data_IF_701688503804
#
_entry.id   IF_701688503804
#
_cell.length_a   1.000
_cell.length_b   1.000
_cell.length_c   1.000
_cell.angle_alpha   90.00
_cell.angle_beta   90.00
_cell.angle_gamma   90.00
#
_symmetry.space_group_name_H-M   'P 1'
#
loop_
_entity.id
_entity.type
_entity.pdbx_description
1 polymer ?
#
# COMPACT_ATOMS: atom_id res chain seq x y z
N UNK A 1 -3.18 -4.51 -3.18
CA UNK A 1 -2.68 -3.32 -2.01
C UNK A 1 -2.23 -2.48 -2.77
N UNK A 2 -2.12 -1.16 -2.58
CA UNK A 2 -2.02 0.18 -3.98
C UNK A 2 -1.14 0.63 -2.82
N UNK A 3 -0.39 0.82 -3.94
CA UNK A 3 1.52 1.71 -3.07
C UNK A 3 1.73 3.10 -4.13
N UNK A 4 2.01 3.77 -3.36
CA UNK A 4 3.12 4.98 -3.69
C UNK A 4 4.47 4.39 -3.85
N UNK A 5 4.63 5.24 -4.97
CA UNK A 5 6.27 5.61 -5.05
C UNK A 5 7.07 6.51 -5.27
N UNK A 6 8.03 7.03 -4.44
CA UNK A 6 8.94 8.36 -4.33
C UNK A 6 10.13 8.21 -5.55
N UNK A 7 10.37 7.32 -5.90
CA UNK A 7 11.58 7.46 -7.43
C UNK A 7 10.57 6.87 -8.41
N UNK A 8 11.35 7.18 -9.96
CA UNK A 8 10.91 6.87 -10.97
C UNK A 8 11.73 5.21 -10.80
N UNK A 9 10.70 4.64 -11.39
CA UNK A 9 10.41 3.16 -12.02
C UNK A 9 10.90 2.90 -13.47
N UNK A 10 11.74 2.37 -13.72
CA UNK A 10 11.75 1.62 -14.66
C UNK A 10 11.46 0.33 -15.14
N UNK A 11 10.94 -0.18 -16.17
CA UNK A 11 10.18 -1.54 -15.71
C UNK A 11 9.07 -1.52 -16.20
N UNK A 12 8.65 -3.19 -17.06
CA UNK A 12 7.61 -3.79 -17.53
C UNK A 12 6.45 -4.07 -16.43
N UNK A 13 5.66 -3.66 -16.29
CA UNK A 13 4.30 -3.95 -15.25
C UNK A 13 3.40 -5.07 -16.18
N UNK A 14 3.08 -6.07 -15.62
CA UNK A 14 2.68 -7.34 -15.23
C UNK A 14 0.87 -6.64 -15.86
N UNK A 15 0.15 -7.21 -16.65
CA UNK A 15 -1.25 -6.58 -16.89
C UNK A 15 -2.42 -6.64 -15.81
N UNK A 16 -1.96 -7.29 -14.96
CA UNK A 16 -2.53 -7.15 -13.62
C UNK A 16 -2.31 -5.84 -13.17
N UNK A 17 -1.26 -5.65 -12.85
CA UNK A 17 -0.92 -3.90 -12.43
C UNK A 17 -1.70 -2.50 -12.97
N UNK A 18 -2.17 -1.75 -12.32
CA UNK A 18 -2.71 -0.94 -13.08
C UNK A 18 -1.64 -0.07 -12.63
N UNK A 19 -1.05 0.99 -12.81
CA UNK A 19 0.15 2.12 -12.85
C UNK A 19 -0.95 3.68 -13.09
N UNK A 20 -1.43 4.23 -11.94
CA UNK A 20 -2.06 5.55 -11.72
C UNK A 20 -1.01 6.65 -11.82
N UNK A 21 -1.49 7.62 -12.45
CA UNK A 21 -0.49 9.03 -12.60
C UNK A 21 -1.10 10.06 -11.87
N UNK A 22 -0.94 10.25 -10.53
CA UNK A 22 -1.31 10.99 -10.00
C UNK A 22 -1.00 13.00 -10.07
N UNK A 23 -2.00 13.90 -9.53
CA UNK A 23 -1.40 15.13 -9.51
C UNK A 23 -1.63 15.89 -8.53
N UNK A 24 -0.02 15.85 -7.82
CA UNK A 24 -0.04 16.13 -6.49
C UNK A 24 -0.33 17.37 -6.05
N UNK A 25 -0.85 18.15 -7.34
CA UNK A 25 -0.76 19.76 -6.70
C UNK A 25 -2.28 19.45 -6.04
N UNK A 26 -3.23 18.12 -6.73
CA UNK A 26 -4.67 18.44 -6.50
C UNK A 26 -5.02 17.51 -5.03
N UNK A 27 -4.22 16.28 -5.07
CA UNK A 27 -4.24 15.28 -3.62
C UNK A 27 -2.80 14.77 -3.57
N UNK A 28 -2.39 14.62 -2.24
CA UNK A 28 -1.29 13.65 -1.67
C UNK A 28 -1.20 12.16 -1.95
N UNK A 29 -0.41 11.63 -2.68
CA UNK A 29 0.05 10.11 -2.98
C UNK A 29 -0.39 9.65 -1.74
N UNK A 30 0.05 9.41 -0.78
CA UNK A 30 -0.08 8.40 0.61
C UNK A 30 -1.42 8.71 0.90
N UNK A 31 -2.01 10.12 0.80
CA UNK A 31 -3.44 9.59 1.44
C UNK A 31 -4.34 9.14 0.37
N UNK A 32 -4.10 9.35 -1.32
CA UNK A 32 -4.74 8.34 -2.10
C UNK A 32 -4.71 7.23 -1.83
N UNK A 33 -3.47 6.79 -1.67
CA UNK A 33 -3.13 5.29 -1.57
C UNK A 33 -3.87 4.37 -0.02
N UNK A 34 -3.91 5.16 1.19
CA UNK A 34 -4.71 5.02 1.72
C UNK A 34 -6.33 5.22 1.45
N UNK A 35 -6.85 6.32 1.19
CA UNK A 35 -8.09 5.63 0.92
C UNK A 35 -8.58 5.03 -0.35
N UNK A 36 -7.77 4.71 -1.20
CA UNK A 36 -7.54 2.93 -1.97
C UNK A 36 -8.08 2.02 -1.16
N UNK A 37 -7.11 1.71 -0.29
CA UNK A 37 -6.67 0.38 0.36
C UNK A 37 -7.82 0.25 1.69
N UNK A 38 -8.66 1.65 2.22
CA UNK A 38 -9.62 1.87 3.41
C UNK A 38 -10.62 0.75 3.01
N UNK A 39 -11.47 0.96 3.25
CA UNK A 39 -12.92 0.21 3.52
C UNK A 39 -14.15 0.50 3.08
N UNK A 40 -13.90 2.52 2.63
CA UNK A 40 -14.50 2.94 1.68
C UNK A 40 -14.72 2.54 0.45
N UNK A 41 -13.13 1.86 0.03
CA UNK A 41 -12.91 1.74 -1.48
C UNK A 41 -13.87 0.51 -1.70
N UNK A 42 -13.21 -0.71 -1.09
CA UNK A 42 -13.89 -2.01 -0.56
C UNK A 42 -15.01 -1.70 -1.01
N UNK A 43 -15.80 -0.97 -0.30
CA UNK A 43 -17.46 -0.94 -0.44
C UNK A 43 -18.16 -0.34 -1.88
N UNK A 44 -17.32 0.59 -2.34
CA UNK A 44 -16.80 0.72 -3.67
C UNK A 44 -17.38 -0.38 -4.98
N UNK A 45 -16.15 -1.14 -4.62
CA UNK A 45 -15.96 -2.14 -5.23
C UNK A 45 -17.11 -3.20 -4.90
N UNK A 46 -17.32 -3.46 -4.07
CA UNK A 46 -18.63 -4.25 -3.67
C UNK A 46 -19.84 -3.93 -4.34
N UNK A 47 -20.31 -2.46 -4.41
CA UNK A 47 -21.70 -1.81 -5.00
C UNK A 47 -21.72 -2.29 -6.38
N UNK A 48 -20.25 -2.00 -7.28
CA UNK A 48 -20.22 -1.41 -8.52
C UNK A 48 -19.37 -2.84 -8.81
N UNK A 49 -19.16 -4.39 -8.58
CA UNK A 49 -18.90 -5.46 -8.98
C UNK A 49 -19.71 -6.22 -8.51
N UNK A 50 -20.57 -6.28 -9.81
CA UNK A 50 -21.58 -7.24 -9.73
C UNK A 50 -21.64 -8.47 -9.38
N UNK A 51 -21.90 -9.00 -8.34
CA UNK A 51 -22.13 -10.48 -8.26
C UNK A 51 -20.89 -11.75 -8.86
N UNK A 52 -19.59 -10.67 -9.56
CA UNK A 52 -17.88 -11.63 -10.19
C UNK A 52 -17.89 -12.07 -8.84
N UNK A 53 -17.33 -13.28 -8.94
CA UNK A 53 -16.36 -13.91 -8.00
C UNK A 53 -15.00 -13.61 -7.54
N UNK A 54 -14.40 -12.70 -9.28
CA UNK A 54 -13.27 -11.98 -9.10
C UNK A 54 -13.38 -10.83 -9.10
N UNK A 55 -13.06 -10.27 -7.88
CA UNK A 55 -13.09 -8.80 -8.23
C UNK A 55 -12.01 -8.19 -8.43
N UNK A 56 -11.39 -7.67 -9.39
CA UNK A 56 -10.59 -7.21 -10.41
C UNK A 56 -10.91 -5.41 -10.60
N UNK A 57 -9.93 -4.52 -10.44
CA UNK A 57 -10.36 -3.23 -10.79
C UNK A 57 -10.50 -2.91 -12.41
N UNK A 58 -11.22 -2.36 -12.77
CA UNK A 58 -11.03 -2.28 -14.25
C UNK A 58 -10.81 -0.75 -14.26
N UNK A 59 -9.87 -0.16 -15.17
CA UNK A 59 -9.73 0.91 -15.50
C UNK A 59 -10.70 2.13 -15.35
N UNK A 60 -12.16 1.92 -16.06
CA UNK A 60 -13.24 2.56 -16.23
C UNK A 60 -13.67 2.93 -14.37
N UNK A 61 -14.07 1.71 -13.69
CA UNK A 61 -14.32 1.92 -12.02
C UNK A 61 -13.03 2.85 -11.32
N UNK A 62 -11.89 2.58 -11.91
CA UNK A 62 -10.75 3.51 -10.99
C UNK A 62 -11.26 4.85 -11.33
N UNK A 63 -11.77 5.26 -12.75
CA UNK A 63 -11.70 6.50 -12.88
C UNK A 63 -13.31 7.34 -13.01
N UNK A 64 -13.89 6.38 -12.05
CA UNK A 64 -15.41 6.57 -11.71
C UNK A 64 -15.30 6.81 -9.88
N UNK A 65 -14.11 6.46 -9.08
CA UNK A 65 -13.92 5.88 -7.72
C UNK A 65 -14.04 7.36 -6.85
N UNK A 66 -14.96 7.31 -6.22
CA UNK A 66 -15.29 8.39 -5.34
C UNK A 66 -14.33 8.42 -4.37
N UNK A 67 -13.49 9.55 -4.42
CA UNK A 67 -12.21 10.35 -3.31
C UNK A 67 -13.04 11.04 -2.38
N UNK A 68 -12.94 11.08 -0.97
CA UNK A 68 -13.23 12.04 -0.44
C UNK A 68 -11.72 13.00 -0.60
N UNK A 69 -11.68 14.41 -0.74
CA UNK A 69 -10.85 14.98 -0.74
C UNK A 69 -10.32 16.10 0.22
N UNK A 70 -9.91 15.99 1.27
CA UNK A 70 -9.40 16.76 2.59
C UNK A 70 -8.61 18.29 1.84
N UNK A 71 -8.92 19.04 3.02
CA UNK A 71 -8.14 20.35 3.36
C UNK A 71 -6.80 19.47 3.35
N UNK A 72 -5.82 20.61 2.45
CA UNK A 72 -4.01 19.98 2.53
C UNK A 72 -3.36 19.66 3.04
N UNK A 73 -3.76 20.76 4.36
CA UNK A 73 -3.13 20.58 5.68
C UNK A 73 -3.15 18.85 6.37
N UNK A 74 -5.14 18.37 6.26
CA UNK A 74 -4.94 17.16 7.45
C UNK A 74 -4.69 16.25 5.94
N UNK A 75 -4.58 16.39 4.84
CA UNK A 75 -4.22 15.21 3.80
C UNK A 75 -2.11 15.22 3.96
N UNK A 76 -1.60 16.69 4.36
CA UNK A 76 -0.39 15.94 5.13
C UNK A 76 0.04 15.74 6.07
N UNK A 77 -1.03 15.71 7.87
CA UNK A 77 -0.71 15.09 8.56
C UNK A 77 -1.02 13.48 8.55
N UNK A 78 -1.95 13.45 8.08
CA UNK A 78 -2.16 12.12 7.50
C UNK A 78 -0.94 11.45 6.95
N UNK A 79 -0.86 11.48 5.60
CA UNK A 79 0.84 11.65 4.71
C UNK A 79 1.70 11.66 5.80
N UNK A 80 2.06 11.87 6.86
CA UNK A 80 3.66 12.36 7.60
C UNK A 80 3.07 10.30 8.78
N UNK A 81 1.85 10.56 9.35
CA UNK A 81 1.51 9.01 10.29
C UNK A 81 1.62 8.00 9.28
N UNK A 82 1.21 8.27 7.96
CA UNK A 82 1.55 7.10 7.34
C UNK A 82 3.12 6.05 6.99
N UNK A 83 3.84 7.30 6.95
CA UNK A 83 5.26 7.14 6.83
C UNK A 83 5.97 7.04 7.49
N UNK A 84 5.76 7.05 8.80
CA UNK A 84 6.15 6.66 10.24
C UNK A 84 5.76 5.41 10.48
N UNK A 85 4.13 5.47 10.50
CA UNK A 85 3.63 3.55 10.69
C UNK A 85 4.58 3.11 9.78
N UNK A 86 5.29 3.29 8.34
CA UNK A 86 5.80 2.36 7.10
C UNK A 86 7.20 1.97 8.00
N UNK A 87 7.92 2.95 8.23
CA UNK A 87 9.20 3.23 9.06
C UNK A 87 9.10 2.46 9.95
N UNK A 88 8.04 2.25 11.03
CA UNK A 88 8.00 1.34 12.25
C UNK A 88 7.68 0.00 11.63
N UNK A 89 6.94 -0.33 10.81
CA UNK A 89 6.59 -1.12 10.68
C UNK A 89 8.44 -2.30 9.82
N UNK A 90 8.56 -1.53 9.10
CA UNK A 90 9.78 -1.79 8.55
C UNK A 90 11.05 -2.28 9.44
N UNK A 91 11.46 -1.66 10.78
CA UNK A 91 11.86 -2.02 11.66
C UNK A 91 11.73 -2.62 12.09
N UNK A 92 10.65 -2.96 12.99
CA UNK A 92 9.97 -4.22 13.22
C UNK A 92 9.84 -5.52 12.57
N UNK A 93 10.05 -5.35 11.15
CA UNK A 93 10.31 -6.76 10.74
C UNK A 93 12.18 -6.85 10.42
N UNK A 94 12.80 -5.92 10.51
CA UNK A 94 14.17 -6.14 10.16
C UNK A 94 14.88 -6.77 11.57
N UNK A 95 14.24 -6.39 12.74
CA UNK A 95 14.22 -6.75 14.06
C UNK A 95 14.09 -8.25 14.30
N UNK A 96 12.61 -8.90 13.97
CA UNK A 96 12.13 -10.01 13.68
C UNK A 96 13.06 -10.94 13.21
N UNK A 97 13.29 -10.36 11.60
CA UNK A 97 14.32 -11.43 10.66
C UNK A 97 15.62 -11.44 11.75
N UNK A 98 15.88 -10.55 12.08
CA UNK A 98 17.54 -10.32 12.98
C UNK A 98 17.35 -11.34 13.93
N UNK A 99 16.54 -11.32 15.00
CA UNK A 99 16.43 -12.69 16.03
C UNK A 99 15.86 -13.72 15.60
N UNK A 100 15.15 -14.16 14.97
CA UNK A 100 14.98 -15.19 14.13
C UNK A 100 16.25 -15.99 13.49
N UNK A 101 17.25 -15.18 12.34
CA UNK A 101 18.76 -15.57 12.23
C UNK A 101 19.49 -16.29 13.65
N UNK A 102 19.40 -15.11 14.25
CA UNK A 102 20.07 -16.05 16.04
C UNK A 102 19.25 -16.81 16.42
N UNK A 103 18.37 -17.13 16.58
CA UNK A 103 18.02 -18.37 17.15
C UNK A 103 18.18 -19.43 15.68
N UNK A 104 18.06 -19.64 15.07
CA UNK A 104 18.43 -20.34 13.67
C UNK A 104 19.84 -20.62 13.71
N UNK A 105 21.19 -19.57 14.39
CA UNK A 105 22.21 -20.21 14.48
C UNK A 105 22.41 -20.90 15.49
N UNK A 106 22.01 -20.16 16.82
CA UNK A 106 21.96 -21.03 17.94
C UNK A 106 21.32 -22.10 17.91
N UNK A 107 20.61 -22.80 17.47
CA UNK A 107 20.18 -24.18 17.21
C UNK A 107 21.40 -24.89 16.31
N UNK A 108 21.54 -24.31 15.17
CA UNK A 108 22.77 -25.16 14.17
C UNK A 108 24.06 -25.38 15.18
N UNK A 109 24.53 -24.46 16.00
CA UNK A 109 25.64 -24.46 16.81
C UNK A 109 25.40 -25.74 17.95
N UNK A 110 24.00 -26.11 18.53
CA UNK A 110 24.01 -27.19 19.64
C UNK A 110 24.19 -28.34 18.44
N UNK A 111 23.54 -28.56 17.55
CA UNK A 111 23.05 -29.74 16.60
C UNK A 111 24.50 -30.20 16.52
N UNK A 112 25.25 -28.96 15.80
CA UNK A 112 27.18 -29.70 15.61
C UNK A 112 27.88 -29.74 16.98
N UNK A 113 27.27 -29.84 17.89
CA UNK A 113 28.20 -30.04 19.06
C UNK A 113 27.78 -31.96 19.57
#
# INVERSE_FOLDING_TARGET
MCRSTNYPIEGIAAGSILILKINENKINKEYLALCINSIIEKLQIEREGGGSAITHWRPEQIKNLQVPVLYKKVQQEISSLIKQSYETKQRARELREEAKRKVEKAIEKEIRK
#
